data_IF_152137214657
#
_entry.id   IF_152137214657
#
_cell.length_a   1.000
_cell.length_b   1.000
_cell.length_c   1.000
_cell.angle_alpha   90.00
_cell.angle_beta   90.00
_cell.angle_gamma   90.00
#
_symmetry.space_group_name_H-M   'P 1'
#
loop_
_entity.id
_entity.type
_entity.pdbx_description
1 polymer ?
#
# COMPACT_ATOMS: atom_id res chain seq x y z
N UNK A 1 -20.17 13.99 -5.49
CA UNK A 1 -19.02 13.07 -4.80
C UNK A 1 -18.08 13.03 -6.71
N UNK A 2 -17.40 12.08 -6.01
CA UNK A 2 -16.83 12.16 -7.03
C UNK A 2 -17.14 11.06 -8.54
N UNK A 3 -16.73 11.66 -9.41
CA UNK A 3 -17.01 10.82 -10.51
C UNK A 3 -16.87 9.64 -10.37
N UNK A 4 -17.60 8.27 -10.93
CA UNK A 4 -17.46 6.68 -11.05
C UNK A 4 -17.00 6.40 -9.71
N UNK A 5 -17.50 7.26 -8.28
CA UNK A 5 -17.89 6.45 -6.95
C UNK A 5 -16.48 6.16 -6.08
N UNK A 6 -15.30 5.38 -5.38
CA UNK A 6 -15.10 4.86 -4.88
C UNK A 6 -13.59 4.44 -5.98
N UNK A 7 -13.99 4.07 -7.14
CA UNK A 7 -13.15 3.63 -8.41
C UNK A 7 -12.47 5.00 -8.67
N UNK A 8 -13.53 6.14 -8.99
CA UNK A 8 -13.06 7.66 -9.31
C UNK A 8 -11.70 7.58 -8.68
N UNK A 9 -12.40 8.12 -6.98
CA UNK A 9 -11.28 8.40 -6.42
C UNK A 9 -9.79 7.90 -6.33
N UNK A 10 -10.08 6.27 -6.61
CA UNK A 10 -8.72 5.74 -6.37
C UNK A 10 -7.59 6.30 -7.60
N UNK A 11 -8.45 6.43 -9.23
CA UNK A 11 -8.08 6.56 -10.13
C UNK A 11 -7.51 8.15 -10.00
N UNK A 12 -8.00 9.45 -8.98
CA UNK A 12 -7.48 10.58 -8.88
C UNK A 12 -6.53 10.62 -8.02
N UNK A 13 -6.25 9.32 -6.93
CA UNK A 13 -5.13 9.73 -6.08
C UNK A 13 -3.88 8.96 -7.05
N UNK A 14 -4.49 7.86 -8.12
CA UNK A 14 -2.71 7.79 -8.42
C UNK A 14 -2.60 9.10 -9.81
N UNK A 15 -3.61 9.32 -10.25
CA UNK A 15 -3.27 10.67 -11.30
C UNK A 15 -2.35 11.43 -10.26
N UNK A 16 -2.53 11.57 -8.98
CA UNK A 16 -2.12 12.85 -8.02
C UNK A 16 -0.92 12.71 -7.71
N UNK A 17 -0.51 11.29 -7.46
CA UNK A 17 1.01 10.70 -6.99
C UNK A 17 1.91 10.73 -8.59
N UNK A 18 0.83 10.90 -9.71
CA UNK A 18 2.35 10.60 -10.86
C UNK A 18 2.10 11.69 -11.41
N UNK A 19 1.32 12.64 -11.13
CA UNK A 19 1.65 14.28 -11.56
C UNK A 19 2.94 14.90 -10.46
N UNK A 20 2.64 14.20 -9.14
CA UNK A 20 3.93 14.76 -8.26
C UNK A 20 5.34 13.29 -8.50
N UNK A 21 4.72 12.82 -9.73
CA UNK A 21 6.72 11.88 -9.30
C UNK A 21 6.79 11.22 -8.41
N UNK A 22 5.86 10.39 -7.99
CA UNK A 22 5.74 9.72 -6.83
C UNK A 22 5.87 8.31 -7.90
N UNK A 23 7.21 7.06 -7.60
CA UNK A 23 6.61 5.92 -8.15
C UNK A 23 5.59 5.23 -7.60
N UNK A 24 5.05 4.49 -8.59
CA UNK A 24 3.80 3.37 -8.05
C UNK A 24 4.35 2.33 -7.41
N UNK A 25 5.82 2.00 -7.73
CA UNK A 25 5.47 0.55 -6.84
C UNK A 25 7.26 1.36 -5.96
N UNK A 26 6.96 -0.18 -4.85
CA UNK A 26 8.09 0.28 -4.11
C UNK A 26 9.38 -0.31 -4.60
N UNK A 27 9.91 -0.74 -6.16
CA UNK A 27 11.15 -1.31 -6.64
C UNK A 27 11.32 0.34 -6.94
N UNK A 28 10.70 1.32 -7.38
CA UNK A 28 10.87 2.67 -8.20
C UNK A 28 11.27 3.69 -6.80
N UNK A 29 11.14 3.14 -5.41
CA UNK A 29 11.84 3.85 -4.53
C UNK A 29 13.10 2.57 -4.09
N UNK A 30 13.34 2.17 -4.66
CA UNK A 30 14.39 1.07 -4.30
C UNK A 30 15.04 0.08 -3.61
N UNK A 31 13.19 -0.65 -3.21
CA UNK A 31 13.13 -1.86 -1.91
C UNK A 31 12.87 -2.58 -3.82
N UNK A 32 13.98 -3.74 -3.36
CA UNK A 32 14.47 -4.35 -4.77
C UNK A 32 13.89 -6.07 -4.50
N UNK A 33 14.11 -6.50 -3.12
CA UNK A 33 14.55 -7.78 -2.35
C UNK A 33 14.13 -7.89 -1.25
N UNK A 34 12.92 -6.80 -0.33
CA UNK A 34 13.12 -7.00 1.06
C UNK A 34 12.64 -7.90 1.71
N UNK A 35 12.72 -8.26 2.79
CA UNK A 35 12.84 -9.42 3.45
C UNK A 35 10.73 -9.13 3.92
N UNK A 36 9.92 -9.69 3.28
CA UNK A 36 8.61 -9.32 3.25
C UNK A 36 8.65 -10.34 4.96
N UNK A 37 8.93 -10.93 5.84
CA UNK A 37 8.30 -11.96 6.45
C UNK A 37 8.76 -10.73 7.87
N UNK A 38 9.77 -10.04 7.72
CA UNK A 38 10.01 -9.07 8.81
C UNK A 38 8.76 -7.75 8.46
N UNK A 39 9.58 -7.27 7.25
CA UNK A 39 8.19 -6.56 6.83
C UNK A 39 6.48 -6.66 7.28
N UNK A 40 5.75 -7.07 7.16
CA UNK A 40 4.21 -8.16 7.36
C UNK A 40 4.88 -7.73 9.12
N UNK A 41 5.27 -8.31 9.83
CA UNK A 41 6.02 -8.72 11.33
C UNK A 41 5.65 -7.07 12.21
N UNK A 42 6.74 -6.45 11.21
CA UNK A 42 7.18 -5.13 11.71
C UNK A 42 5.32 -4.29 11.34
N UNK A 43 5.08 -4.02 10.34
CA UNK A 43 3.84 -4.11 9.93
C UNK A 43 2.42 -3.80 10.81
N UNK A 44 2.35 -5.60 10.86
CA UNK A 44 1.43 -6.22 12.51
C UNK A 44 1.51 -5.10 13.72
N UNK A 45 2.94 -5.09 13.65
CA UNK A 45 3.06 -4.59 15.70
C UNK A 45 3.05 -3.10 15.33
N UNK A 46 2.79 -2.62 14.60
CA UNK A 46 2.53 -0.84 14.58
C UNK A 46 0.94 -0.68 15.22
N UNK A 47 1.44 0.38 15.97
CA UNK A 47 0.24 0.73 17.06
C UNK A 47 -1.38 1.57 16.00
N UNK A 48 -0.69 1.72 14.28
CA UNK A 48 -1.90 2.31 13.70
C UNK A 48 -2.51 1.40 13.11
N UNK A 49 -2.11 -0.20 13.01
CA UNK A 49 -2.42 -1.26 11.88
C UNK A 49 -4.01 -1.01 12.61
N UNK A 50 -4.11 -1.30 14.21
CA UNK A 50 -5.01 -1.61 15.01
C UNK A 50 -6.30 -0.74 14.51
N UNK A 51 -6.34 0.60 13.85
CA UNK A 51 -7.20 1.59 13.51
C UNK A 51 -8.01 1.23 12.32
N UNK A 52 -7.34 0.37 11.03
CA UNK A 52 -7.34 0.02 10.10
C UNK A 52 -8.88 -0.69 9.50
N UNK A 53 -9.97 -0.32 9.39
CA UNK A 53 -10.97 -0.43 8.60
C UNK A 53 -11.28 -2.09 8.59
N UNK A 54 -10.33 -2.41 7.80
CA UNK A 54 -10.15 -3.77 7.49
C UNK A 54 -9.06 -4.22 8.57
N UNK A 55 -9.40 -5.14 9.17
CA UNK A 55 -8.74 -6.27 10.15
C UNK A 55 -7.27 -6.71 9.51
N UNK A 56 -6.31 -6.22 9.54
CA UNK A 56 -4.82 -6.20 8.90
C UNK A 56 -4.87 -7.89 9.83
N UNK A 57 -3.88 -8.72 8.38
CA UNK A 57 -3.43 -10.43 8.82
C UNK A 57 -2.35 -10.69 8.20
N UNK A 58 -1.30 -11.41 8.73
CA UNK A 58 -0.96 -11.70 8.20
C UNK A 58 -0.43 -12.25 6.46
N UNK A 59 -1.18 -12.77 5.87
CA UNK A 59 -1.71 -12.82 4.57
C UNK A 59 -2.09 -11.68 4.29
N UNK A 60 -3.04 -11.01 4.50
CA UNK A 60 -3.23 -9.84 3.73
C UNK A 60 -2.36 -8.65 4.00
N UNK A 61 -1.69 -8.16 4.45
CA UNK A 61 -0.50 -7.51 4.72
C UNK A 61 0.64 -8.19 4.11
N UNK A 62 1.12 -9.23 3.56
CA UNK A 62 1.84 -9.50 3.14
C UNK A 62 1.16 -9.78 1.39
N UNK A 63 0.10 -10.18 0.95
CA UNK A 63 -0.45 -9.77 -0.34
C UNK A 63 -0.21 -8.14 -0.55
N UNK A 64 -0.87 -7.29 0.13
CA UNK A 64 -0.58 -5.69 -0.50
C UNK A 64 1.45 -5.33 -1.01
N UNK A 65 2.07 -6.12 0.22
CA UNK A 65 3.44 -5.83 0.09
C UNK A 65 4.13 -6.94 -1.44
N UNK A 66 3.11 -7.67 -2.07
CA UNK A 66 3.98 -8.53 -3.16
C UNK A 66 2.96 -8.01 -4.21
N UNK A 67 2.23 -7.04 -4.09
CA UNK A 67 1.37 -6.31 -5.38
C UNK A 67 2.23 -5.08 -5.33
N UNK A 68 2.92 -4.28 -4.55
CA UNK A 68 3.90 -3.18 -4.22
C UNK A 68 5.36 -2.95 -5.10
N UNK A 69 5.76 -4.51 -4.73
CA UNK A 69 6.75 -4.65 -5.69
C UNK A 69 7.18 -5.13 -6.66
#
# INVERSE_FOLDING_TARGET
>A
GIDGGFDGFRSFVDELNGNMGIPGLLTGLGVNDPDLDRLVADALRDPSTGGNPVKMTAENTRALYERLL
#
